data_IF_268781717272
#
_entry.id   IF_268781717272
#
_cell.length_a   1.000
_cell.length_b   1.000
_cell.length_c   1.000
_cell.angle_alpha   90.00
_cell.angle_beta   90.00
_cell.angle_gamma   90.00
#
_symmetry.space_group_name_H-M   'P 1'
#
loop_
_entity.id
_entity.type
_entity.pdbx_description
1 polymer ?
#
# COMPACT_ATOMS: atom_id res chain seq x y z
N UNK A 1 -4.29 -43.28 -6.67
CA UNK A 1 -4.30 -41.91 -6.93
C UNK A 1 -2.99 -41.07 -6.16
N UNK A 2 -2.40 -40.61 -7.61
CA UNK A 2 -1.29 -40.27 -7.73
C UNK A 2 -0.30 -39.33 -6.43
N UNK A 3 0.99 -39.02 -5.84
CA UNK A 3 1.33 -38.04 -5.88
C UNK A 3 2.60 -37.56 -7.11
N UNK A 4 2.21 -36.37 -8.10
CA UNK A 4 3.25 -35.98 -8.72
C UNK A 4 4.44 -35.11 -8.01
N UNK A 5 5.41 -34.97 -7.99
CA UNK A 5 6.44 -35.49 -8.78
C UNK A 5 7.65 -34.56 -8.81
N UNK A 6 8.45 -34.60 -7.17
CA UNK A 6 9.58 -33.77 -7.16
C UNK A 6 10.97 -34.29 -8.11
N UNK A 7 11.52 -33.61 -9.55
CA UNK A 7 12.68 -33.73 -10.34
C UNK A 7 13.82 -32.33 -9.76
N UNK A 8 14.32 -33.01 -8.88
CA UNK A 8 14.88 -32.16 -8.74
C UNK A 8 16.47 -33.30 -9.33
N UNK A 9 17.20 -32.70 -9.99
CA UNK A 9 18.20 -33.57 -10.69
C UNK A 9 19.46 -33.02 -10.27
N UNK A 10 20.86 -33.43 -9.42
CA UNK A 10 21.98 -33.08 -9.47
C UNK A 10 23.25 -33.45 -11.14
N UNK A 11 23.02 -31.69 -11.11
CA UNK A 11 23.81 -31.97 -12.31
C UNK A 11 25.25 -32.07 -12.24
N UNK A 12 26.07 -32.54 -12.92
CA UNK A 12 27.88 -33.25 -12.84
C UNK A 12 28.52 -31.79 -12.81
N UNK A 13 29.83 -32.03 -12.26
CA UNK A 13 30.74 -30.90 -12.28
C UNK A 13 31.69 -31.94 -13.73
N UNK A 14 31.48 -30.66 -15.02
CA UNK A 14 32.13 -31.26 -15.96
C UNK A 14 33.05 -30.87 -16.33
N UNK A 15 34.39 -31.05 -15.95
CA UNK A 15 35.76 -31.10 -16.40
C UNK A 15 36.09 -29.73 -17.12
N UNK A 16 36.83 -28.64 -16.51
CA UNK A 16 37.51 -27.86 -16.71
C UNK A 16 39.03 -27.74 -16.85
N UNK A 17 39.78 -28.67 -16.90
CA UNK A 17 41.04 -28.91 -16.87
C UNK A 17 42.00 -29.38 -18.08
N UNK A 18 42.12 -28.38 -19.03
CA UNK A 18 43.32 -28.56 -20.28
C UNK A 18 43.62 -26.80 -20.93
N UNK A 19 44.24 -26.18 -20.28
CA UNK A 19 44.83 -25.24 -21.44
C UNK A 19 46.08 -24.36 -20.13
N UNK A 20 46.74 -25.83 -19.99
CA UNK A 20 48.00 -24.80 -19.66
C UNK A 20 49.30 -26.44 -19.61
N UNK A 21 49.42 -26.92 -21.00
CA UNK A 21 50.10 -27.91 -21.07
C UNK A 21 50.72 -28.12 -22.54
N UNK A 22 51.46 -26.91 -22.56
CA UNK A 22 51.99 -26.27 -24.14
C UNK A 22 52.96 -25.17 -24.09
N UNK A 23 54.17 -25.38 -23.63
CA UNK A 23 55.75 -24.40 -23.96
C UNK A 23 56.79 -24.89 -23.11
N UNK A 24 57.04 -26.52 -22.88
CA UNK A 24 58.01 -26.94 -22.01
C UNK A 24 58.83 -28.15 -22.44
N UNK A 25 59.14 -28.49 -23.78
CA UNK A 25 59.91 -29.53 -23.93
C UNK A 25 60.06 -29.59 -25.33
N UNK A 26 61.43 -29.20 -25.58
CA UNK A 26 62.38 -29.56 -26.65
C UNK A 26 63.42 -28.16 -26.68
N UNK A 27 64.76 -28.75 -26.14
CA UNK A 27 65.93 -29.03 -26.81
C UNK A 27 66.94 -30.50 -26.30
N UNK A 28 67.35 -31.50 -26.98
CA UNK A 28 67.93 -32.21 -26.91
C UNK A 28 69.45 -31.95 -27.18
N UNK A 29 70.56 -31.73 -25.72
CA UNK A 29 71.52 -31.57 -25.61
C UNK A 29 72.23 -32.30 -26.59
N UNK A 30 72.92 -32.28 -27.44
CA UNK A 30 73.88 -32.71 -28.11
C UNK A 30 75.45 -32.04 -27.79
N UNK A 31 76.67 -32.42 -27.72
CA UNK A 31 77.97 -31.80 -27.40
C UNK A 31 78.76 -31.78 -28.88
N UNK A 32 79.09 -30.87 -29.23
CA UNK A 32 80.39 -30.43 -29.95
C UNK A 32 80.74 -29.24 -29.91
N UNK A 33 81.81 -28.75 -29.67
CA UNK A 33 83.25 -27.81 -30.02
C UNK A 33 83.10 -26.38 -29.80
N UNK A 34 83.65 -25.89 -29.13
CA UNK A 34 84.61 -24.69 -28.56
C UNK A 34 84.91 -23.44 -29.93
N UNK A 35 84.66 -22.50 -30.26
CA UNK A 35 85.22 -21.22 -30.17
C UNK A 35 84.36 -20.18 -30.20
N UNK A 36 85.33 -19.11 -29.56
CA UNK A 36 85.07 -17.65 -29.86
C UNK A 36 83.78 -16.95 -29.92
N UNK A 37 82.98 -16.64 -28.57
CA UNK A 37 82.11 -15.74 -28.44
C UNK A 37 81.54 -15.49 -26.88
N UNK A 38 82.42 -15.38 -26.01
CA UNK A 38 81.84 -14.82 -24.40
C UNK A 38 82.08 -13.77 -24.25
N UNK A 39 82.34 -12.17 -24.90
CA UNK A 39 81.97 -11.12 -24.67
C UNK A 39 80.31 -10.84 -24.91
N UNK A 40 80.14 -11.15 -25.84
CA UNK A 40 78.68 -10.69 -26.06
C UNK A 40 77.71 -11.62 -25.13
N UNK A 41 78.13 -12.89 -24.62
CA UNK A 41 76.64 -13.37 -24.14
C UNK A 41 76.51 -12.43 -22.03
N UNK A 42 77.21 -11.87 -21.84
CA UNK A 42 77.12 -11.16 -21.19
C UNK A 42 76.46 -9.99 -21.08
N UNK A 43 77.27 -9.57 -21.87
CA UNK A 43 75.99 -8.38 -22.42
C UNK A 43 74.39 -8.25 -22.57
N UNK A 44 74.43 -9.52 -23.30
CA UNK A 44 72.94 -9.74 -24.13
C UNK A 44 72.35 -9.96 -22.98
N UNK A 45 72.39 -11.08 -22.33
CA UNK A 45 71.80 -11.16 -20.94
C UNK A 45 71.62 -10.45 -19.70
N UNK A 46 72.48 -9.22 -20.07
CA UNK A 46 72.56 -8.06 -18.79
C UNK A 46 71.69 -7.40 -19.18
N UNK A 47 71.53 -6.58 -20.70
CA UNK A 47 70.46 -6.26 -21.59
C UNK A 47 69.35 -6.80 -21.05
N UNK A 48 68.90 -8.36 -21.54
CA UNK A 48 67.75 -8.97 -21.57
C UNK A 48 67.34 -8.67 -20.08
N UNK A 49 68.18 -9.48 -18.99
CA UNK A 49 67.52 -9.06 -17.36
C UNK A 49 67.20 -7.67 -17.38
N UNK A 50 67.97 -6.68 -17.42
CA UNK A 50 67.38 -4.81 -17.28
C UNK A 50 65.93 -5.11 -18.21
N UNK A 51 65.96 -5.43 -19.45
CA UNK A 51 64.38 -5.16 -20.06
C UNK A 51 63.01 -5.90 -19.03
N UNK A 52 63.38 -7.07 -19.09
CA UNK A 52 62.37 -7.89 -18.01
C UNK A 52 61.69 -7.34 -17.14
N UNK A 53 62.90 -6.39 -16.69
CA UNK A 53 62.67 -6.20 -14.98
C UNK A 53 62.20 -4.56 -14.98
N UNK A 54 62.48 -4.33 -16.44
CA UNK A 54 61.75 -3.37 -16.24
C UNK A 54 60.03 -3.28 -16.72
N UNK A 55 59.84 -4.31 -17.68
CA UNK A 55 58.66 -4.49 -18.76
C UNK A 55 57.62 -5.32 -17.03
N UNK A 56 58.29 -5.90 -16.22
CA UNK A 56 57.93 -6.63 -15.06
C UNK A 56 57.09 -5.30 -14.19
N UNK A 57 57.97 -4.28 -13.77
CA UNK A 57 57.66 -2.80 -13.23
C UNK A 57 56.76 -2.39 -14.18
N UNK A 58 56.05 -2.15 -15.33
CA UNK A 58 55.67 -1.74 -16.28
C UNK A 58 54.12 -2.17 -15.51
N UNK A 59 54.31 -4.06 -16.05
CA UNK A 59 53.46 -4.52 -15.68
C UNK A 59 52.45 -4.36 -14.07
N UNK A 60 53.59 -4.48 -12.58
CA UNK A 60 52.92 -4.23 -11.75
C UNK A 60 52.47 -2.83 -11.78
N UNK A 61 52.79 -1.74 -11.72
CA UNK A 61 52.52 -0.19 -11.81
C UNK A 61 51.16 -0.48 -12.92
N UNK A 62 50.84 -1.21 -13.41
CA UNK A 62 49.33 -1.05 -14.49
C UNK A 62 48.33 -1.91 -13.67
N UNK A 63 48.95 -3.19 -12.78
CA UNK A 63 48.15 -4.51 -12.03
C UNK A 63 48.26 -3.51 -11.05
N UNK A 64 48.20 -3.27 -9.65
CA UNK A 64 48.65 -2.57 -8.63
C UNK A 64 47.03 -1.21 -8.52
N UNK A 65 46.94 -0.51 -9.56
CA UNK A 65 45.68 0.66 -9.67
C UNK A 65 44.37 -0.24 -10.07
N UNK A 66 44.46 -1.08 -10.86
CA UNK A 66 43.23 -2.09 -11.02
C UNK A 66 42.97 -3.07 -9.89
N UNK A 67 43.58 -3.75 -9.31
CA UNK A 67 43.71 -4.14 -8.41
C UNK A 67 43.39 -3.66 -7.17
N UNK A 68 43.58 -2.25 -7.41
CA UNK A 68 43.06 -1.70 -5.92
C UNK A 68 41.20 -1.19 -6.74
N UNK A 69 41.45 -1.26 -7.41
CA UNK A 69 39.70 -0.54 -8.16
C UNK A 69 38.96 -2.18 -7.78
N UNK A 70 39.25 -3.08 -8.34
CA UNK A 70 38.40 -4.28 -8.20
C UNK A 70 38.43 -4.67 -6.66
N UNK A 71 39.13 -4.70 -5.75
CA UNK A 71 39.13 -4.33 -4.14
C UNK A 71 37.92 -3.51 -3.64
N UNK A 72 37.84 -2.24 -4.21
CA UNK A 72 36.89 -1.28 -3.92
C UNK A 72 35.80 -1.63 -4.28
N UNK A 73 35.65 -1.66 -5.77
CA UNK A 73 34.39 -2.63 -6.37
C UNK A 73 33.75 -3.94 -5.68
N UNK A 74 34.43 -4.89 -5.07
CA UNK A 74 34.06 -6.13 -4.56
C UNK A 74 33.48 -5.40 -3.02
N UNK A 75 34.57 -4.35 -2.40
CA UNK A 75 34.02 -4.59 -1.00
C UNK A 75 32.52 -3.32 -1.47
N UNK A 76 32.31 -2.58 -2.49
CA UNK A 76 31.21 -1.55 -2.39
C UNK A 76 29.45 -2.45 -2.83
N UNK A 77 30.08 -3.86 -3.71
CA UNK A 77 29.34 -4.82 -4.05
C UNK A 77 28.80 -5.61 -2.53
N UNK A 78 30.02 -5.92 -1.70
CA UNK A 78 29.36 -6.52 -0.69
C UNK A 78 28.84 -5.94 0.26
N UNK A 79 29.19 -4.97 0.82
CA UNK A 79 28.42 -3.74 1.55
C UNK A 79 26.94 -3.26 0.96
N UNK A 80 26.57 -3.43 -0.05
CA UNK A 80 25.45 -3.45 -1.36
C UNK A 80 24.83 -4.83 -1.04
N UNK A 81 25.35 -5.69 -0.84
CA UNK A 81 24.33 -6.92 -0.75
C UNK A 81 24.03 -7.27 0.70
N UNK A 82 24.65 -6.57 1.68
CA UNK A 82 24.24 -6.67 3.43
C UNK A 82 23.22 -5.64 3.24
N UNK A 83 23.21 -4.46 2.52
CA UNK A 83 22.17 -3.38 3.02
C UNK A 83 20.63 -4.08 2.26
N UNK A 84 21.04 -4.72 0.87
CA UNK A 84 19.66 -5.75 0.36
C UNK A 84 19.10 -6.59 1.26
N UNK A 85 19.86 -7.44 1.72
CA UNK A 85 19.53 -8.33 3.04
C UNK A 85 19.01 -7.92 4.33
N UNK A 86 19.62 -6.55 5.09
CA UNK A 86 18.61 -5.96 5.74
C UNK A 86 17.46 -5.34 5.48
N UNK A 87 17.79 -4.69 4.20
CA UNK A 87 16.24 -3.68 3.89
C UNK A 87 15.17 -5.17 3.35
N UNK A 88 15.77 -6.08 3.04
CA UNK A 88 14.78 -7.34 2.81
C UNK A 88 14.26 -7.65 3.94
N UNK A 89 15.31 -8.35 5.37
CA UNK A 89 14.52 -8.73 6.69
C UNK A 89 13.24 -7.28 7.01
N UNK A 90 13.65 -6.05 7.06
CA UNK A 90 12.78 -4.97 7.09
C UNK A 90 11.77 -5.23 6.69
N UNK A 91 11.70 -5.59 5.60
CA UNK A 91 10.29 -5.51 4.34
C UNK A 91 9.16 -7.20 4.93
N UNK A 92 9.86 -8.06 5.17
CA UNK A 92 9.10 -9.19 5.87
C UNK A 92 8.76 -9.18 6.80
N UNK A 93 9.37 -8.78 8.05
CA UNK A 93 8.77 -8.02 9.55
C UNK A 93 7.15 -7.15 9.03
N UNK A 94 7.93 -5.90 7.91
CA UNK A 94 6.42 -5.41 7.86
C UNK A 94 5.49 -5.96 7.33
N UNK A 95 5.67 -6.90 5.95
CA UNK A 95 5.00 -7.76 5.51
C UNK A 95 4.02 -8.52 6.49
N UNK A 96 4.59 -9.43 8.05
CA UNK A 96 3.91 -9.77 8.73
C UNK A 96 3.20 -9.45 9.45
N UNK A 97 3.71 -7.93 10.16
CA UNK A 97 3.28 -7.06 10.42
C UNK A 97 1.62 -6.44 9.92
N UNK A 98 1.25 -6.21 8.69
CA UNK A 98 0.13 -5.82 7.92
C UNK A 98 -0.13 -6.78 8.00
N UNK A 99 -0.12 -8.11 7.95
CA UNK A 99 -1.11 -9.62 7.81
C UNK A 99 -1.39 -9.88 9.06
N UNK A 100 -0.85 -9.02 10.60
CA UNK A 100 -1.21 -9.26 11.76
C UNK A 100 -2.40 -8.28 11.42
N UNK A 101 -2.33 -7.09 11.31
CA UNK A 101 -3.50 -5.67 11.95
C UNK A 101 -4.44 -6.23 10.81
N UNK A 102 -4.40 -6.79 9.60
CA UNK A 102 -5.55 -7.08 8.68
C UNK A 102 -6.41 -8.47 9.25
N UNK A 103 -5.83 -9.64 10.14
CA UNK A 103 -5.91 -10.24 10.93
C UNK A 103 -6.97 -9.52 11.89
N UNK A 104 -6.37 -8.72 12.84
CA UNK A 104 -7.11 -8.28 13.63
C UNK A 104 -8.57 -7.11 13.45
N UNK A 105 -8.02 -6.39 12.44
CA UNK A 105 -9.35 -5.89 12.01
C UNK A 105 -10.61 -6.60 11.54
N UNK A 106 -10.29 -7.70 10.68
CA UNK A 106 -10.95 -8.54 10.64
C UNK A 106 -11.75 -9.19 11.87
N UNK A 107 -10.89 -9.45 13.01
CA UNK A 107 -11.55 -10.12 14.04
C UNK A 107 -12.32 -9.04 14.81
N UNK A 108 -12.22 -7.66 14.90
CA UNK A 108 -12.69 -6.38 15.45
C UNK A 108 -14.13 -5.96 14.69
N UNK A 109 -14.13 -6.27 12.99
CA UNK A 109 -15.57 -6.35 12.53
C UNK A 109 -16.74 -7.58 12.69
N UNK A 110 -15.90 -8.65 13.30
CA UNK A 110 -16.75 -9.73 13.58
C UNK A 110 -17.05 -9.23 15.19
N UNK A 111 -16.38 -8.93 15.81
CA UNK A 111 -17.00 -8.75 17.03
C UNK A 111 -17.72 -7.35 17.14
N UNK A 112 -18.13 -6.47 16.46
CA UNK A 112 -18.51 -5.53 16.28
C UNK A 112 -20.18 -5.82 15.77
N UNK A 113 -19.84 -6.80 14.80
CA UNK A 113 -21.43 -7.38 13.97
C UNK A 113 -21.80 -8.07 15.64
N UNK A 114 -21.33 -9.02 15.62
CA UNK A 114 -21.65 -10.22 17.02
C UNK A 114 -22.20 -9.02 18.14
N UNK A 115 -21.82 -7.82 18.55
CA UNK A 115 -21.86 -7.19 19.14
C UNK A 115 -23.64 -5.97 18.78
N UNK A 116 -23.28 -5.60 17.48
CA UNK A 116 -24.65 -5.39 17.09
C UNK A 116 -25.63 -6.78 17.07
N UNK A 117 -25.36 -7.46 16.80
CA UNK A 117 -26.74 -8.39 16.58
C UNK A 117 -27.05 -8.95 17.92
N UNK A 118 -26.12 -8.65 19.21
CA UNK A 118 -26.81 -8.85 20.46
C UNK A 118 -27.80 -7.74 21.16
N UNK A 119 -27.44 -6.69 20.78
CA UNK A 119 -28.04 -5.03 20.57
C UNK A 119 -29.40 -5.29 20.32
N UNK A 120 -29.22 -5.89 19.05
CA UNK A 120 -30.48 -5.99 18.13
C UNK A 120 -31.63 -7.25 19.07
N UNK A 121 -30.81 -8.13 19.36
CA UNK A 121 -31.83 -9.53 20.10
C UNK A 121 -32.54 -8.59 21.50
N UNK A 122 -31.71 -7.67 22.12
CA UNK A 122 -32.09 -7.38 23.21
C UNK A 122 -33.08 -6.60 23.35
N UNK A 123 -33.08 -5.58 22.22
CA UNK A 123 -33.85 -4.51 21.37
C UNK A 123 -35.12 -5.29 21.23
N UNK A 124 -35.44 -6.23 20.29
CA UNK A 124 -36.62 -7.04 19.93
C UNK A 124 -37.29 -7.77 21.61
N UNK A 125 -36.50 -8.23 22.33
CA UNK A 125 -37.03 -8.32 23.89
C UNK A 125 -37.02 -7.58 24.65
N UNK A 126 -36.53 -5.89 24.45
CA UNK A 126 -37.16 -4.92 25.57
C UNK A 126 -38.63 -4.95 24.64
N UNK A 127 -38.91 -4.85 23.61
CA UNK A 127 -40.10 -4.37 22.99
C UNK A 127 -41.07 -5.35 23.32
N UNK A 128 -41.21 -6.82 23.14
CA UNK A 128 -42.19 -7.83 23.66
C UNK A 128 -42.26 -7.65 25.04
N UNK A 129 -41.22 -7.01 26.58
CA UNK A 129 -41.86 -6.66 27.79
C UNK A 129 -42.52 -5.46 27.89
N UNK A 130 -42.64 -4.21 26.72
CA UNK A 130 -43.07 -3.28 26.81
C UNK A 130 -44.90 -3.59 26.70
N UNK A 131 -44.86 -4.10 25.19
CA UNK A 131 -45.95 -4.57 25.28
C UNK A 131 -47.02 -5.72 25.70
N UNK A 132 -45.83 -6.55 27.26
CA UNK A 132 -46.50 -7.05 27.95
C UNK A 132 -46.92 -6.03 29.09
N UNK A 133 -46.09 -5.17 29.58
CA UNK A 133 -45.70 -4.20 30.69
C UNK A 133 -47.78 -3.13 29.93
N UNK A 134 -47.64 -2.80 28.93
CA UNK A 134 -48.53 -2.19 28.36
C UNK A 134 -50.13 -2.81 28.37
N UNK A 135 -49.96 -4.23 28.97
CA UNK A 135 -51.23 -5.17 29.19
C UNK A 135 -51.48 -5.10 30.11
N UNK A 136 -50.79 -4.84 31.53
CA UNK A 136 -51.13 -5.01 32.73
C UNK A 136 -51.80 -4.05 33.86
N UNK A 137 -51.71 -2.12 33.06
CA UNK A 137 -52.17 -1.15 33.67
C UNK A 137 -54.39 -1.65 33.31
N UNK A 138 -54.12 -2.39 32.32
CA UNK A 138 -55.99 -2.54 32.31
C UNK A 138 -56.10 -3.94 32.19
N UNK A 139 -55.00 -4.88 32.63
CA UNK A 139 -55.88 -6.05 33.98
C UNK A 139 -55.86 -6.12 34.87
N UNK A 140 -54.74 -4.35 35.40
CA UNK A 140 -55.45 -4.26 36.82
C UNK A 140 -56.60 -3.39 37.00
N UNK A 141 -56.91 -2.62 35.89
CA UNK A 141 -58.24 -1.72 36.08
C UNK A 141 -59.52 -3.44 36.49
N UNK A 142 -59.52 -4.11 35.59
CA UNK A 142 -60.33 -5.35 35.37
C UNK A 142 -60.24 -6.07 36.47
N UNK A 143 -59.03 -6.09 37.25
CA UNK A 143 -59.30 -6.66 38.84
C UNK A 143 -59.58 -5.97 39.54
N UNK A 144 -59.63 -4.63 39.66
CA UNK A 144 -60.43 -3.63 40.54
C UNK A 144 -61.89 -3.29 40.27
N UNK A 145 -62.03 -3.23 38.90
CA UNK A 145 -63.76 -3.40 38.76
C UNK A 145 -64.29 -4.52 39.43
N UNK A 146 -63.67 -6.09 39.26
CA UNK A 146 -64.57 -7.43 39.69
C UNK A 146 -64.24 -7.38 41.47
N UNK A 147 -63.25 -6.90 41.67
CA UNK A 147 -63.49 -6.93 43.15
C UNK A 147 -63.75 -5.62 44.00
N UNK A 148 -64.94 -5.10 43.06
CA UNK A 148 -65.87 -3.68 43.43
C UNK A 148 -67.02 -4.79 43.46
N UNK A 149 -67.32 -4.97 42.72
CA UNK A 149 -68.27 -6.09 42.01
C UNK A 149 -68.41 -7.38 43.02
N UNK A 150 -67.59 -8.41 43.71
CA UNK A 150 -67.47 -8.82 44.64
C UNK A 150 -67.46 -8.35 45.92
N UNK A 151 -66.88 -7.20 46.30
CA UNK A 151 -67.50 -6.66 47.44
C UNK A 151 -68.52 -6.15 47.62
N UNK A 152 -69.32 -5.75 46.11
CA UNK A 152 -71.18 -5.71 46.59
C UNK A 152 -71.79 -6.85 46.69
N UNK A 153 -71.00 -7.82 46.02
CA UNK A 153 -72.33 -9.22 46.71
C UNK A 153 -71.57 -10.13 47.95
N UNK A 154 -70.37 -9.59 48.71
CA UNK A 154 -69.86 -10.30 49.82
C UNK A 154 -70.81 -8.84 50.60
N UNK A 155 -70.96 -7.80 50.64
CA UNK A 155 -72.01 -6.82 51.40
C UNK A 155 -72.59 -6.83 51.67
N UNK A 156 -73.84 -8.02 51.30
CA UNK A 156 -75.43 -8.42 51.37
C UNK A 156 -76.19 -7.76 51.13
N UNK A 157 -76.21 -6.72 49.77
CA UNK A 157 -77.58 -6.44 49.84
C UNK A 157 -78.62 -7.50 48.99
N UNK A 158 -79.83 -7.82 49.23
CA UNK A 158 -80.58 -9.09 48.89
C UNK A 158 -80.63 -9.21 47.91
N UNK A 159 -81.13 -10.04 47.26
CA UNK A 159 -81.44 -10.97 45.83
C UNK A 159 -82.34 -10.24 45.53
N UNK A 160 -82.84 -8.88 44.41
CA UNK A 160 -83.77 -9.37 43.38
C UNK A 160 -83.00 -8.76 42.20
N UNK A 161 -84.05 -9.65 41.25
CA UNK A 161 -84.32 -9.38 39.99
C UNK A 161 -82.93 -9.48 38.77
N UNK A 162 -82.94 -10.83 38.66
CA UNK A 162 -81.86 -11.38 37.17
C UNK A 162 -83.49 -10.64 36.56
N UNK A 163 -82.87 -9.91 35.36
CA UNK A 163 -83.60 -9.45 34.50
C UNK A 163 -82.33 -9.15 33.24
N UNK A 164 -82.27 -10.43 31.97
CA UNK A 164 -81.77 -10.41 30.99
C UNK A 164 -83.34 -10.65 29.80
N UNK A 165 -82.68 -10.43 28.45
CA UNK A 165 -82.51 -8.82 27.71
C UNK A 165 -82.91 -8.54 26.58
N UNK A 166 -82.85 -7.29 26.63
CA UNK A 166 -83.60 -6.68 25.29
C UNK A 166 -82.69 -5.76 24.20
N UNK A 167 -82.42 -6.09 22.93
CA UNK A 167 -82.13 -5.02 22.11
C UNK A 167 -83.03 -3.79 21.84
N UNK A 168 -82.24 -2.71 21.78
CA UNK A 168 -82.35 -2.09 20.53
C UNK A 168 -82.26 -0.19 20.60
N UNK A 169 -81.10 0.34 19.58
CA UNK A 169 -81.47 1.44 18.81
C UNK A 169 -81.90 2.67 19.67
N UNK A 170 -80.25 3.72 19.62
CA UNK A 170 -80.46 4.90 19.02
C UNK A 170 -81.23 5.95 19.68
N UNK A 171 -80.40 7.28 20.31
CA UNK A 171 -79.60 8.02 19.60
C UNK A 171 -79.37 9.38 21.08
N UNK A 172 -78.14 10.07 20.72
CA UNK A 172 -77.81 11.14 21.01
C UNK A 172 -76.20 10.97 20.97
N UNK A 173 -75.77 12.30 19.89
CA UNK A 173 -74.30 12.87 19.87
C UNK A 173 -74.45 13.75 20.93
N UNK A 174 -73.17 14.28 21.13
CA UNK A 174 -72.29 15.10 20.15
C UNK A 174 -70.84 14.62 19.65
N UNK A 175 -70.39 14.89 18.89
CA UNK A 175 -70.28 16.56 17.99
C UNK A 175 -69.70 17.90 18.52
N UNK A 176 -68.87 18.64 18.43
CA UNK A 176 -68.08 18.74 16.80
C UNK A 176 -66.78 19.18 17.31
N UNK A 177 -65.52 18.96 16.96
CA UNK A 177 -64.79 19.32 15.60
C UNK A 177 -64.58 21.07 15.69
N UNK A 178 -62.85 21.05 15.49
CA UNK A 178 -61.80 21.57 15.09
C UNK A 178 -60.40 21.06 14.91
N UNK A 179 -60.07 20.80 14.39
CA UNK A 179 -59.26 20.56 12.55
C UNK A 179 -58.41 21.73 12.60
N UNK A 180 -57.36 21.39 12.14
CA UNK A 180 -56.12 21.94 11.28
C UNK A 180 -55.42 22.99 12.00
N UNK A 181 -54.00 22.90 11.92
CA UNK A 181 -53.24 23.62 11.10
C UNK A 181 -52.16 22.96 10.80
N UNK A 182 -52.32 22.08 9.60
CA UNK A 182 -51.18 21.95 8.75
C UNK A 182 -50.56 23.24 7.76
N UNK A 183 -49.92 23.79 7.79
CA UNK A 183 -49.07 24.75 7.00
C UNK A 183 -48.39 24.04 5.87
N UNK A 184 -49.22 23.74 4.81
CA UNK A 184 -48.32 23.43 3.31
C UNK A 184 -48.94 24.89 2.52
N UNK A 185 -47.96 25.48 2.02
CA UNK A 185 -48.15 26.60 1.16
C UNK A 185 -47.46 26.07 -0.47
N UNK A 186 -48.14 25.52 -1.04
CA UNK A 186 -47.97 24.94 -2.46
C UNK A 186 -47.60 25.82 -3.13
N UNK A 187 -46.29 25.35 -4.53
CA UNK A 187 -46.52 26.25 -5.47
C UNK A 187 -45.55 24.68 -6.51
N UNK A 188 -46.25 24.80 -7.10
CA UNK A 188 -46.22 23.75 -8.90
C UNK A 188 -44.89 24.03 -9.57
N UNK A 189 -44.23 23.14 -10.11
CA UNK A 189 -43.97 22.66 -11.11
C UNK A 189 -43.06 21.60 -11.68
N UNK A 190 -43.09 20.51 -12.11
CA UNK A 190 -42.19 20.26 -13.38
C UNK A 190 -41.28 18.78 -13.22
N UNK A 191 -41.80 17.64 -13.70
CA UNK A 191 -41.22 16.82 -14.00
C UNK A 191 -39.40 16.70 -14.26
N UNK A 192 -39.15 15.60 -13.62
CA UNK A 192 -37.98 14.77 -14.10
C UNK A 192 -37.77 13.52 -12.83
N UNK A 193 -37.89 12.60 -12.85
CA UNK A 193 -37.47 11.49 -13.21
C UNK A 193 -35.87 11.35 -13.00
N UNK A 194 -35.28 10.18 -12.29
CA UNK A 194 -33.72 9.64 -11.94
C UNK A 194 -33.56 10.10 -10.21
N UNK A 195 -32.72 8.86 -10.24
CA UNK A 195 -31.83 8.48 -9.23
C UNK A 195 -31.98 9.01 -7.75
N UNK A 196 -32.32 8.31 -6.44
CA UNK A 196 -32.92 7.79 -5.68
C UNK A 196 -31.20 7.57 -4.34
N UNK A 197 -30.53 7.45 -4.82
CA UNK A 197 -28.95 7.52 -3.96
C UNK A 197 -27.58 8.16 -4.10
N UNK A 198 -27.87 9.24 -4.10
CA UNK A 198 -27.28 10.57 -3.95
C UNK A 198 -27.44 11.32 -2.83
N UNK A 199 -28.45 11.03 -1.74
CA UNK A 199 -28.59 12.58 -0.52
C UNK A 199 -28.12 11.86 0.51
N UNK A 200 -27.54 10.94 0.58
CA UNK A 200 -26.56 10.42 2.20
C UNK A 200 -25.32 11.32 2.35
N UNK A 201 -24.63 11.58 1.56
CA UNK A 201 -23.65 12.39 1.62
C UNK A 201 -23.66 13.92 1.13
N UNK A 202 -23.96 14.80 2.70
CA UNK A 202 -23.79 16.12 2.80
C UNK A 202 -22.83 16.21 4.22
N UNK A 203 -21.93 16.51 3.68
CA UNK A 203 -20.53 16.71 4.93
C UNK A 203 -21.00 17.24 6.22
N UNK A 204 -20.92 16.84 7.28
CA UNK A 204 -20.55 17.39 8.64
C UNK A 204 -19.18 17.78 8.63
N UNK A 205 -18.92 18.81 8.07
CA UNK A 205 -17.61 19.60 8.37
C UNK A 205 -17.72 21.18 9.32
N UNK A 206 -16.95 20.77 10.09
CA UNK A 206 -16.61 22.50 10.88
C UNK A 206 -17.85 22.80 11.75
N UNK A 207 -17.97 22.16 13.11
CA UNK A 207 -18.25 23.29 14.04
C UNK A 207 -18.09 22.14 15.57
N UNK A 208 -16.40 22.04 15.74
CA UNK A 208 -16.09 21.45 16.92
C UNK A 208 -17.11 22.45 17.93
N UNK A 209 -17.77 22.08 18.98
CA UNK A 209 -17.85 22.85 19.44
C UNK A 209 -16.65 23.42 20.86
N UNK A 210 -16.26 24.64 21.05
CA UNK A 210 -15.50 24.82 21.52
C UNK A 210 -15.90 25.30 22.77
N UNK A 211 -15.76 23.66 24.13
CA UNK A 211 -16.05 24.17 24.94
C UNK A 211 -14.98 25.00 25.81
N UNK A 212 -15.36 26.20 25.91
CA UNK A 212 -14.39 27.11 27.29
C UNK A 212 -15.26 27.13 28.60
N UNK A 213 -15.78 25.88 28.96
CA UNK A 213 -15.75 25.83 30.40
C UNK A 213 -15.24 25.11 31.06
N UNK A 214 -13.91 24.72 31.23
CA UNK A 214 -12.82 24.77 31.95
C UNK A 214 -12.79 26.11 32.89
N UNK A 215 -13.57 25.50 34.18
CA UNK A 215 -12.90 26.22 35.18
C UNK A 215 -14.12 26.48 36.04
N UNK A 216 -14.73 25.41 36.91
CA UNK A 216 -15.77 25.60 37.84
C UNK A 216 -15.91 24.12 39.10
N UNK A 217 -14.75 23.46 39.02
CA UNK A 217 -14.44 22.75 40.17
C UNK A 217 -13.31 22.63 41.00
N UNK A 218 -12.82 24.14 40.89
CA UNK A 218 -11.97 24.45 41.64
C UNK A 218 -12.60 24.38 43.11
N UNK A 219 -13.42 23.54 43.48
CA UNK A 219 -13.67 23.76 45.18
C UNK A 219 -12.47 22.36 45.37
N UNK A 220 -12.23 22.78 46.41
CA UNK A 220 -11.42 21.79 47.50
C UNK A 220 -11.97 20.51 47.81
N UNK A 221 -11.70 19.16 47.25
CA UNK A 221 -12.36 17.75 47.50
C UNK A 221 -13.04 17.43 49.00
N UNK A 222 -12.16 17.77 49.56
CA UNK A 222 -13.14 17.87 51.15
C UNK A 222 -14.08 18.94 51.22
N UNK A 223 -13.95 20.10 50.68
CA UNK A 223 -14.90 20.88 50.63
C UNK A 223 -16.42 20.29 50.48
N UNK A 224 -16.17 19.61 49.09
CA UNK A 224 -17.20 19.26 48.51
C UNK A 224 -18.10 17.89 49.06
N UNK A 225 -17.06 17.20 49.64
CA UNK A 225 -17.16 15.78 49.60
C UNK A 225 -17.65 16.00 52.06
N UNK A 226 -17.34 17.25 52.32
CA UNK A 226 -17.97 17.51 53.44
C UNK A 226 -19.58 17.85 53.44
N UNK A 227 -19.66 18.89 52.44
CA UNK A 227 -21.14 19.29 52.03
C UNK A 227 -22.08 17.45 51.64
N UNK A 228 -21.32 17.09 51.20
CA UNK A 228 -22.61 15.88 50.89
C UNK A 228 -22.89 14.50 51.93
N UNK A 229 -21.42 15.00 52.69
CA UNK A 229 -21.44 14.01 54.33
C UNK A 229 -22.73 14.30 54.84
N UNK A 230 -22.67 16.26 55.15
CA UNK A 230 -23.42 16.61 55.99
C UNK A 230 -24.95 16.26 55.87
N UNK A 231 -25.12 16.38 54.15
CA UNK A 231 -26.51 16.13 53.55
C UNK A 231 -26.75 14.52 53.97
N UNK A 232 -26.10 13.80 54.06
CA UNK A 232 -26.63 12.43 54.50
C UNK A 232 -26.83 11.96 56.03
N UNK A 233 -26.50 12.94 56.90
CA UNK A 233 -26.92 12.98 58.10
C UNK A 233 -28.30 13.01 58.74
N UNK A 234 -29.13 13.44 58.08
CA UNK A 234 -30.34 14.19 58.55
C UNK A 234 -31.86 13.11 58.88
N UNK A 235 -31.21 12.02 58.90
CA UNK A 235 -32.46 10.83 58.98
C UNK A 235 -31.97 10.30 60.85
N UNK A 236 -32.95 10.31 61.55
CA UNK A 236 -33.36 9.84 63.05
C UNK A 236 -33.94 8.74 63.20
N UNK A 237 -34.73 8.49 62.49
CA UNK A 237 -34.74 7.03 62.31
C UNK A 237 -34.09 6.22 60.44
N UNK A 238 -33.23 5.03 61.08
CA UNK A 238 -32.48 4.70 59.77
C UNK A 238 -33.23 4.23 58.29
N UNK A 239 -33.23 4.81 57.32
CA UNK A 239 -32.94 4.76 56.18
C UNK A 239 -31.91 3.71 55.83
N UNK A 240 -31.88 3.25 54.09
CA UNK A 240 -31.11 2.53 53.45
C UNK A 240 -30.28 2.45 53.59
N UNK A 241 -29.12 3.03 54.45
CA UNK A 241 -27.59 3.27 54.77
C UNK A 241 -27.06 2.35 54.13
N UNK A 242 -27.43 1.05 53.79
CA UNK A 242 -26.29 -0.58 53.43
C UNK A 242 -26.28 -0.05 51.94
N UNK A 243 -26.81 0.32 51.10
CA UNK A 243 -26.22 0.71 49.73
C UNK A 243 -25.16 1.43 49.54
N UNK A 244 -25.50 3.10 50.32
CA UNK A 244 -24.43 3.69 50.19
C UNK A 244 -23.64 3.51 50.68
N UNK A 245 -22.97 2.76 51.87
CA UNK A 245 -22.03 2.20 52.37
C UNK A 245 -21.06 0.88 52.08
N UNK A 246 -21.86 -0.15 50.85
CA UNK A 246 -21.67 -1.07 49.91
C UNK A 246 -20.88 0.13 49.12
N UNK A 247 -21.26 1.21 48.33
CA UNK A 247 -20.67 1.66 46.91
C UNK A 247 -19.33 2.27 47.65
N UNK A 248 -19.60 2.41 49.43
CA UNK A 248 -18.09 3.84 49.45
C UNK A 248 -16.86 2.43 49.87
N UNK A 249 -17.84 1.31 50.67
CA UNK A 249 -16.59 0.54 50.07
C UNK A 249 -16.18 -0.27 49.51
N UNK A 250 -17.08 -0.36 48.45
CA UNK A 250 -16.30 -0.51 47.07
C UNK A 250 -15.66 0.07 46.42
N UNK A 251 -15.15 1.62 46.27
CA UNK A 251 -14.60 2.99 46.15
C UNK A 251 -13.56 2.87 46.77
N UNK A 252 -13.71 2.74 47.75
CA UNK A 252 -12.39 3.00 49.09
C UNK A 252 -11.33 1.66 49.21
N UNK A 253 -12.36 0.13 48.91
CA UNK A 253 -11.42 -1.03 48.92
C UNK A 253 -11.35 -1.79 50.02
N UNK A 254 -11.96 -0.94 51.06
CA UNK A 254 -11.79 -1.62 52.59
C UNK A 254 -13.24 -2.13 53.29
N UNK A 255 -13.30 -3.67 53.95
CA UNK A 255 -14.30 -3.78 54.59
C UNK A 255 -14.94 -3.70 55.54
N UNK A 256 -14.42 -2.88 56.86
CA UNK A 256 -14.68 -1.92 58.02
C UNK A 256 -14.27 -0.76 57.84
N UNK A 257 -15.10 0.52 57.71
CA UNK A 257 -14.64 1.43 57.96
C UNK A 257 -15.76 2.03 59.16
N UNK A 258 -15.19 2.98 59.80
CA UNK A 258 -15.81 3.92 60.98
C UNK A 258 -16.59 5.00 59.92
N UNK A 259 -17.47 5.26 60.15
CA UNK A 259 -18.62 6.25 59.09
C UNK A 259 -17.64 7.89 60.14
N UNK A 260 -17.02 8.01 60.48
CA UNK A 260 -15.98 9.22 60.89
C UNK A 260 -14.74 9.48 59.84
N UNK A 261 -14.07 8.34 59.57
CA UNK A 261 -12.67 8.43 58.99
C UNK A 261 -12.99 7.78 56.88
N UNK A 262 -14.12 7.60 56.64
CA UNK A 262 -14.16 7.33 55.15
C UNK A 262 -14.37 8.86 54.43
N UNK A 263 -14.51 10.02 54.96
CA UNK A 263 -13.91 10.95 54.32
C UNK A 263 -12.37 11.34 53.97
N UNK A 264 -12.15 11.05 54.80
CA UNK A 264 -10.06 10.53 54.83
C UNK A 264 -9.89 10.04 53.95
N UNK A 265 -10.15 8.77 53.72
CA UNK A 265 -10.13 7.55 53.03
C UNK A 265 -10.22 8.16 51.02
N UNK A 266 -11.56 8.60 51.26
CA UNK A 266 -11.89 9.20 49.92
C UNK A 266 -10.77 10.13 49.70
N UNK A 267 -10.37 11.28 50.11
CA UNK A 267 -9.59 11.98 49.71
C UNK A 267 -8.05 11.52 49.66
N UNK A 268 -7.67 10.49 50.49
CA UNK A 268 -6.63 9.77 49.95
C UNK A 268 -6.20 9.00 48.78
N UNK A 269 -7.79 8.42 48.58
CA UNK A 269 -7.96 7.57 47.54
C UNK A 269 -7.93 8.79 45.62
N UNK A 270 -8.89 9.85 46.19
CA UNK A 270 -8.51 10.78 45.27
C UNK A 270 -7.17 11.22 44.71
N UNK A 271 -6.34 11.57 45.94
CA UNK A 271 -4.91 12.14 45.48
C UNK A 271 -4.31 11.18 44.78
N UNK A 272 -4.32 9.65 45.16
CA UNK A 272 -3.76 8.76 44.52
C UNK A 272 -4.29 8.81 43.32
N UNK A 273 -5.55 8.38 42.55
CA UNK A 273 -6.23 8.50 41.31
C UNK A 273 -5.45 9.70 40.52
N UNK A 274 -5.35 11.24 40.93
CA UNK A 274 -4.77 12.04 40.93
C UNK A 274 -3.48 11.82 40.30
N UNK A 275 -3.08 11.72 41.61
CA UNK A 275 -0.93 11.15 40.70
C UNK A 275 -1.12 10.14 40.02
N UNK A 276 -1.68 9.20 40.10
CA UNK A 276 -1.66 8.23 38.66
C UNK A 276 -2.00 8.10 37.22
N UNK A 277 -3.26 9.72 37.57
CA UNK A 277 -3.58 10.29 36.13
C UNK A 277 -2.23 11.30 35.87
N UNK A 278 -1.48 12.11 36.70
CA UNK A 278 -0.36 12.81 36.22
C UNK A 278 0.55 12.33 35.80
N UNK A 279 1.01 10.91 36.28
CA UNK A 279 1.91 10.04 35.86
C UNK A 279 1.62 9.75 34.15
N UNK A 280 0.27 9.22 34.40
CA UNK A 280 -0.38 8.38 32.57
C UNK A 280 -0.08 9.51 32.06
N UNK A 281 -0.51 11.00 32.40
CA UNK A 281 -0.20 11.99 31.26
C UNK A 281 1.16 12.33 30.61
N UNK A 282 2.13 12.04 31.75
CA UNK A 282 3.52 12.72 31.52
C UNK A 282 3.98 11.54 29.93
N UNK A 283 3.46 10.34 30.86
CA UNK A 283 3.66 8.88 29.40
C UNK A 283 2.91 9.50 28.29
N UNK A 284 2.05 9.82 28.01
CA UNK A 284 1.20 9.82 27.09
C UNK A 284 2.15 11.18 26.01
N UNK A 285 2.62 12.17 27.08
CA UNK A 285 2.98 13.29 26.44
C UNK A 285 4.50 12.82 26.52
N UNK A 286 5.60 12.07 27.24
CA UNK A 286 6.55 11.26 27.01
C UNK A 286 6.87 10.40 24.89
N UNK A 287 5.65 9.49 24.92
CA UNK A 287 5.37 8.92 23.68
C UNK A 287 5.05 9.79 22.76
N UNK A 288 3.90 10.76 22.84
CA UNK A 288 3.75 11.88 21.64
C UNK A 288 5.47 12.49 21.38
N UNK A 289 6.18 12.98 22.01
CA UNK A 289 7.57 13.57 21.72
C UNK A 289 8.13 12.27 20.79
N UNK A 290 8.46 11.12 22.04
CA UNK A 290 8.97 10.05 21.12
C UNK A 290 8.75 9.66 19.27
N UNK A 291 7.21 9.77 19.23
CA UNK A 291 6.36 9.54 18.10
C UNK A 291 6.47 10.57 17.11
N UNK A 292 6.85 11.92 17.48
CA UNK A 292 6.89 13.21 16.46
C UNK A 292 8.59 12.63 16.26
N UNK A 293 9.98 12.52 17.11
CA UNK A 293 10.98 12.44 17.07
C UNK A 293 11.20 11.14 15.82
N UNK A 294 10.46 10.06 15.79
CA UNK A 294 10.55 9.31 14.89
C UNK A 294 9.54 9.58 13.33
N UNK A 295 8.86 10.22 13.96
CA UNK A 295 8.11 10.52 12.35
C UNK A 295 8.88 11.66 11.41
N UNK A 296 9.51 12.80 11.80
CA UNK A 296 10.61 13.90 10.83
C UNK A 296 11.05 12.45 10.03
N UNK A 297 12.60 11.87 10.76
CA UNK A 297 13.14 11.20 9.64
C UNK A 297 12.36 10.35 8.62
N UNK A 298 11.62 9.87 8.58
CA UNK A 298 10.26 9.11 7.65
C UNK A 298 10.08 9.80 6.51
N UNK A 299 9.35 11.12 7.28
CA UNK A 299 9.30 12.31 6.21
C UNK A 299 10.59 12.02 5.27
N UNK A 300 11.62 13.29 6.15
CA UNK A 300 12.54 13.25 5.17
C UNK A 300 13.31 12.40 4.25
N UNK A 301 12.80 10.75 4.45
CA UNK A 301 13.01 9.54 3.70
C UNK A 301 12.42 9.76 2.63
N UNK A 302 11.00 10.00 2.86
CA UNK A 302 10.08 10.42 1.73
C UNK A 302 10.00 10.95 0.91
N UNK A 303 10.32 12.03 1.23
CA UNK A 303 10.71 13.52 0.55
C UNK A 303 11.83 12.92 -0.79
N UNK A 304 12.77 12.42 -0.09
CA UNK A 304 14.26 12.00 -0.45
C UNK A 304 13.60 11.01 -1.63
N UNK A 305 12.67 9.88 -1.39
CA UNK A 305 11.74 8.86 -2.23
C UNK A 305 11.54 9.80 -3.24
N UNK A 306 10.86 10.72 -3.34
CA UNK A 306 10.50 11.54 -4.33
C UNK A 306 11.08 11.80 -5.41
N UNK A 307 11.88 12.36 -4.79
CA UNK A 307 13.29 13.35 -5.69
C UNK A 307 13.67 11.96 -6.41
N UNK A 308 14.23 10.67 -5.89
CA UNK A 308 14.62 9.79 -6.68
C UNK A 308 14.07 8.94 -7.48
N UNK A 309 12.24 9.51 -7.67
CA UNK A 309 11.46 9.21 -8.88
C UNK A 309 11.52 9.58 -9.25
N UNK A 310 11.62 11.84 -9.83
CA UNK A 310 11.29 12.42 -10.18
C UNK A 310 12.55 11.86 -11.26
N UNK A 311 14.12 12.03 -10.59
CA UNK A 311 15.09 11.49 -11.64
C UNK A 311 15.16 10.54 -12.07
N UNK A 312 14.41 9.50 -11.68
CA UNK A 312 14.22 7.97 -12.43
C UNK A 312 13.11 8.45 -13.73
N UNK A 313 12.19 9.20 -13.54
CA UNK A 313 11.46 9.92 -14.51
C UNK A 313 12.32 9.99 -15.67
N UNK A 314 12.90 11.26 -15.75
CA UNK A 314 13.86 12.07 -16.16
C UNK A 314 14.53 10.56 -17.00
N UNK A 315 15.24 10.03 -16.25
CA UNK A 315 16.21 8.71 -17.52
C UNK A 315 15.51 7.96 -17.99
N UNK A 316 13.96 7.53 -17.56
CA UNK A 316 13.41 6.60 -17.84
C UNK A 316 12.91 7.54 -19.57
N UNK A 317 12.58 8.64 -19.45
CA UNK A 317 12.18 9.40 -20.80
C UNK A 317 13.40 9.57 -21.49
N UNK A 318 14.69 10.15 -21.07
CA UNK A 318 15.95 9.56 -22.01
C UNK A 318 15.96 8.35 -22.48
N UNK A 319 16.02 7.05 -21.53
CA UNK A 319 15.99 5.92 -22.41
C UNK A 319 14.57 5.54 -23.59
N UNK A 320 13.54 6.20 -23.23
CA UNK A 320 12.76 6.03 -24.10
C UNK A 320 12.98 6.93 -25.04
N UNK A 321 13.09 8.07 -25.25
CA UNK A 321 13.88 8.68 -26.63
C UNK A 321 15.24 7.65 -27.02
N UNK A 322 15.89 7.62 -26.70
CA UNK A 322 17.00 6.17 -27.42
C UNK A 322 16.40 5.29 -27.71
N UNK A 323 15.28 4.83 -27.32
CA UNK A 323 14.69 3.50 -27.52
C UNK A 323 14.04 3.73 -29.12
N UNK A 324 13.46 4.76 -29.29
CA UNK A 324 12.65 5.42 -30.41
C UNK A 324 14.02 5.32 -31.46
N UNK A 325 14.95 5.81 -31.12
CA UNK A 325 15.96 6.43 -32.34
C UNK A 325 16.60 5.49 -32.66
N UNK A 326 16.90 4.17 -31.67
CA UNK A 326 17.23 2.84 -31.79
C UNK A 326 16.76 1.99 -32.95
N UNK A 327 15.52 1.95 -32.83
CA UNK A 327 14.28 1.11 -33.23
C UNK A 327 14.16 1.86 -34.84
N UNK A 328 14.08 3.00 -34.81
CA UNK A 328 14.56 4.07 -36.16
C UNK A 328 15.32 3.52 -37.24
N UNK A 329 16.89 3.25 -36.60
CA UNK A 329 18.24 3.15 -36.85
C UNK A 329 17.64 1.33 -37.05
N UNK A 330 17.42 0.33 -36.38
CA UNK A 330 17.39 -0.61 -36.77
C UNK A 330 16.39 -0.70 -38.15
N UNK A 331 15.21 -0.19 -38.05
CA UNK A 331 13.97 -0.53 -39.41
C UNK A 331 14.95 0.29 -40.68
N UNK A 332 15.86 0.79 -40.79
CA UNK A 332 16.98 1.77 -42.04
C UNK A 332 17.98 0.92 -42.53
N UNK A 333 18.66 -0.20 -41.27
CA UNK A 333 19.16 -1.16 -41.46
C UNK A 333 18.72 -2.30 -42.00
N UNK A 334 17.73 -3.09 -41.78
CA UNK A 334 16.91 -3.69 -42.68
C UNK A 334 16.63 -3.33 -44.09
N UNK A 335 15.97 -1.83 -44.21
CA UNK A 335 15.55 -1.62 -45.52
C UNK A 335 17.04 -1.87 -46.24
N UNK A 336 18.20 -1.20 -46.00
CA UNK A 336 19.63 -0.63 -46.54
C UNK A 336 19.96 -2.26 -46.48
N UNK A 337 20.02 -3.46 -45.63
CA UNK A 337 20.08 -4.96 -46.42
C UNK A 337 19.31 -5.62 -47.34
N UNK A 338 18.31 -5.19 -46.72
CA UNK A 338 17.23 -5.73 -47.74
C UNK A 338 17.61 -5.16 -49.53
N UNK A 339 17.76 -4.16 -49.73
CA UNK A 339 18.33 -3.56 -51.10
C UNK A 339 20.03 -3.96 -51.36
N UNK A 340 20.58 -4.29 -50.23
CA UNK A 340 21.81 -4.93 -50.53
C UNK A 340 21.70 -6.40 -51.04
N UNK A 341 20.93 -7.19 -50.45
CA UNK A 341 20.73 -8.60 -50.71
C UNK A 341 20.13 -8.60 -52.21
N UNK A 342 19.38 -7.80 -52.97
CA UNK A 342 18.92 -7.43 -54.05
C UNK A 342 19.96 -7.35 -55.03
N UNK A 343 20.50 -6.18 -54.64
CA UNK A 343 22.10 -5.87 -55.40
C UNK A 343 23.12 -6.93 -55.39
N UNK A 344 23.32 -7.57 -54.73
CA UNK A 344 23.88 -9.07 -54.41
C UNK A 344 23.26 -10.38 -55.33
N UNK A 345 21.99 -10.39 -55.77
CA UNK A 345 21.40 -11.49 -56.36
C UNK A 345 21.25 -11.21 -57.39
N UNK A 346 21.45 -10.37 -58.16
CA UNK A 346 21.85 -9.54 -59.50
C UNK A 346 23.65 -9.63 -60.31
N UNK A 347 24.60 -9.99 -59.11
CA UNK A 347 25.66 -9.92 -59.62
C UNK A 347 26.36 -8.53 -60.36
N UNK A 348 25.85 -7.75 -59.53
CA UNK A 348 26.11 -6.36 -59.62
C UNK A 348 28.09 -5.82 -60.12
N UNK A 349 28.21 -5.28 -61.59
CA UNK A 349 29.93 -5.23 -61.05
C UNK A 349 30.55 -4.20 -59.87
N UNK A 350 31.35 -4.45 -59.49
CA UNK A 350 32.40 -3.69 -58.56
C UNK A 350 32.24 -2.49 -58.76
N UNK A 351 32.42 -1.90 -59.94
CA UNK A 351 32.74 -0.32 -60.34
C UNK A 351 31.36 0.28 -59.93
N UNK A 352 30.06 -0.26 -59.83
CA UNK A 352 28.98 0.59 -59.58
C UNK A 352 28.50 0.45 -58.37
N UNK A 353 28.84 -0.30 -57.33
CA UNK A 353 29.17 -0.19 -55.93
C UNK A 353 29.71 0.24 -55.45
N UNK A 354 31.18 0.77 -55.80
CA UNK A 354 32.13 1.87 -55.82
C UNK A 354 31.44 3.06 -56.28
N UNK A 355 31.08 3.13 -56.88
CA UNK A 355 30.17 4.38 -57.22
C UNK A 355 29.07 4.98 -55.82
N UNK A 356 28.11 3.94 -55.74
CA UNK A 356 27.20 4.38 -54.73
C UNK A 356 28.35 4.48 -53.42
N UNK A 357 28.92 3.96 -52.73
CA UNK A 357 29.58 3.96 -51.59
C UNK A 357 30.19 5.29 -51.78
N UNK A 358 31.02 5.48 -52.74
CA UNK A 358 31.62 7.36 -52.88
C UNK A 358 31.23 8.34 -52.66
N UNK A 359 29.53 8.10 -53.45
CA UNK A 359 28.35 9.26 -53.88
C UNK A 359 28.38 9.35 -52.05
N UNK A 360 27.32 8.24 -51.66
CA UNK A 360 27.66 8.15 -49.68
C UNK A 360 28.21 8.93 -48.99
N UNK A 361 29.83 8.67 -49.10
CA UNK A 361 30.38 9.15 -48.56
C UNK A 361 30.61 10.98 -48.46
N UNK A 362 30.46 11.02 -50.27
CA UNK A 362 31.00 12.35 -50.09
C UNK A 362 29.59 13.60 -50.00
N UNK A 363 28.36 12.71 -49.60
CA UNK A 363 27.44 13.14 -49.27
C UNK A 363 27.14 13.81 -47.93
N UNK A 364 27.90 12.50 -47.17
CA UNK A 364 28.17 12.20 -45.67
C UNK A 364 29.71 13.25 -45.25
N UNK A 365 29.68 14.26 -45.84
CA UNK A 365 31.35 14.90 -45.60
C UNK A 365 30.91 16.03 -44.53
N UNK A 366 29.15 16.45 -44.11
CA UNK A 366 28.98 17.79 -43.49
C UNK A 366 29.32 17.09 -41.70
N UNK A 367 30.27 17.98 -41.12
CA UNK A 367 30.19 17.46 -39.81
C UNK A 367 28.85 18.02 -38.45
N UNK A 368 27.69 17.24 -39.39
CA UNK A 368 26.51 18.32 -38.28
C UNK A 368 26.72 16.99 -36.98
N UNK A 369 26.62 17.80 -35.78
CA UNK A 369 26.50 17.15 -34.30
C UNK A 369 25.99 15.60 -34.07
N UNK A 370 26.98 15.10 -33.45
CA UNK A 370 27.11 13.66 -32.84
C UNK A 370 25.88 13.43 -32.12
N UNK A 371 25.54 11.77 -32.35
CA UNK A 371 24.74 10.74 -31.82
C UNK A 371 23.86 10.78 -33.31
N UNK A 372 23.47 11.44 -33.88
CA UNK A 372 23.16 11.49 -35.19
C UNK A 372 23.05 10.95 -36.72
N UNK A 373 24.30 11.37 -37.03
CA UNK A 373 25.35 10.92 -37.89
C UNK A 373 25.13 9.39 -38.65
N UNK A 374 24.71 8.23 -37.30
CA UNK A 374 24.61 6.90 -38.06
C UNK A 374 23.43 6.49 -38.82
N UNK A 375 22.20 7.65 -38.24
CA UNK A 375 20.72 7.40 -39.36
C UNK A 375 21.12 7.95 -40.21
N UNK A 376 21.80 9.25 -40.55
CA UNK A 376 22.05 10.11 -41.59
C UNK A 376 22.66 9.53 -43.11
N UNK A 377 23.76 8.53 -42.23
CA UNK A 377 24.67 7.90 -43.46
C UNK A 377 23.48 6.31 -43.82
N UNK A 378 22.63 5.80 -43.23
CA UNK A 378 22.36 5.08 -43.64
C UNK A 378 20.88 5.23 -44.20
N UNK A 379 20.09 6.20 -44.11
CA UNK A 379 19.17 7.13 -45.02
C UNK A 379 19.96 7.44 -46.34
N UNK A 380 21.17 8.08 -46.71
CA UNK A 380 22.01 8.36 -47.40
C UNK A 380 21.98 7.45 -48.17
N UNK A 381 22.29 6.29 -47.59
CA UNK A 381 23.01 5.19 -48.49
C UNK A 381 21.51 4.50 -48.96
N UNK A 382 20.73 4.14 -47.87
CA UNK A 382 19.23 3.95 -48.83
C UNK A 382 18.79 4.66 -50.26
N UNK A 383 19.19 5.89 -49.90
CA UNK A 383 18.71 6.85 -51.35
C UNK A 383 19.58 6.43 -52.16
N UNK A 384 20.93 6.40 -52.07
CA UNK A 384 21.87 6.18 -53.18
C UNK A 384 22.10 4.72 -53.45
N UNK A 385 20.98 3.30 -52.92
CA UNK A 385 20.88 2.22 -53.43
C UNK A 385 19.60 2.46 -53.69
N UNK A 386 18.60 2.53 -53.66
CA UNK A 386 17.22 3.05 -54.34
C UNK A 386 17.39 3.27 -55.72
N UNK A 387 18.06 4.44 -55.86
CA UNK A 387 18.24 5.34 -57.08
C UNK A 387 19.30 4.42 -58.07
N UNK A 388 19.79 3.34 -57.71
CA UNK A 388 20.29 2.59 -58.50
C UNK A 388 19.87 2.06 -59.97
N UNK A 389 19.76 2.45 -60.93
CA UNK A 389 19.14 1.92 -61.89
C UNK A 389 18.43 0.77 -62.70
N UNK A 390 19.83 0.05 -61.88
CA UNK A 390 19.63 -1.49 -62.37
C UNK A 390 18.54 -2.49 -60.85
N UNK A 391 18.13 -1.81 -59.98
CA UNK A 391 17.26 -2.55 -59.52
C UNK A 391 15.73 -1.85 -59.80
N UNK A 392 15.64 -0.92 -60.28
CA UNK A 392 14.43 -0.49 -61.13
C UNK A 392 14.52 -1.33 -62.65
N UNK A 393 15.21 -1.89 -63.16
CA UNK A 393 15.26 -2.94 -64.24
C UNK A 393 14.36 -3.76 -64.33
N UNK A 394 14.51 -4.69 -62.99
CA UNK A 394 13.81 -5.63 -62.64
C UNK A 394 12.53 -5.84 -62.32
N UNK A 395 12.05 -4.54 -61.42
CA UNK A 395 10.63 -4.54 -61.05
C UNK A 395 9.55 -3.64 -62.43
N UNK A 396 10.65 -3.47 -63.23
CA UNK A 396 9.27 -3.51 -64.77
C UNK A 396 9.57 -4.04 -65.75
N UNK A 397 10.12 -5.96 -65.62
CA UNK A 397 10.28 -6.62 -66.30
C UNK A 397 9.48 -7.74 -65.64
N UNK A 398 9.06 -7.41 -64.44
CA UNK A 398 8.01 -8.11 -63.60
C UNK A 398 6.52 -8.05 -63.80
N UNK A 399 6.80 -6.56 -64.12
CA UNK A 399 5.28 -5.89 -64.24
C UNK A 399 4.14 -6.48 -65.36
N UNK A 400 5.42 -6.65 -66.88
CA UNK A 400 4.88 -6.68 -67.88
C UNK A 400 4.54 -8.26 -68.42
N UNK A 401 4.95 -9.13 -67.54
CA UNK A 401 4.12 -10.41 -67.43
C UNK A 401 3.62 -10.90 -66.39
N UNK A 402 2.60 -9.52 -65.80
CA UNK A 402 1.90 -10.21 -64.65
C UNK A 402 0.26 -10.22 -64.56
N UNK A 403 0.23 -9.92 -65.61
CA UNK A 403 -1.84 -9.71 -66.10
C UNK A 403 -2.01 -11.59 -65.89
N UNK A 404 -2.13 -12.02 -64.84
CA UNK A 404 -3.40 -13.30 -64.79
C UNK A 404 -3.33 -13.16 -63.19
N UNK A 405 -4.12 -13.56 -62.23
CA UNK A 405 -4.88 -14.21 -61.61
C UNK A 405 -4.92 -13.10 -59.98
N UNK A 406 -5.26 -12.16 -60.15
CA UNK A 406 -5.55 -11.08 -59.07
C UNK A 406 -7.06 -11.96 -58.18
N UNK A 407 -6.76 -13.34 -57.79
CA UNK A 407 -7.40 -13.72 -57.09
C UNK A 407 -7.54 -13.17 -55.40
N UNK A 408 -9.25 -12.69 -55.29
CA UNK A 408 -9.16 -11.80 -54.03
C UNK A 408 -9.31 -12.84 -52.67
N UNK A 409 -8.38 -12.77 -52.02
CA UNK A 409 -8.67 -12.59 -50.22
C UNK A 409 -8.50 -11.57 -49.35
N UNK A 410 -9.90 -11.08 -49.31
CA UNK A 410 -9.98 -9.95 -48.48
C UNK A 410 -10.20 -10.82 -47.00
N UNK A 411 -9.19 -10.30 -46.03
CA UNK A 411 -9.63 -10.55 -43.95
C UNK A 411 -9.63 -9.11 -44.34
N UNK A 412 -10.90 -8.72 -43.59
CA UNK A 412 -11.59 -7.75 -42.89
C UNK A 412 -11.30 -7.59 -41.59
N UNK A 413 -10.82 -6.39 -40.52
CA UNK A 413 -11.08 -5.92 -39.18
C UNK A 413 -12.16 -6.64 -38.85
#
# INVERSE_FOLDING_TARGET
>A
MEPLGDQCSPLRPARRTQWLVGLYRSRVSQPMEMTTATANRRVLSQSYTVTTRCVQREINVIQSPKNEQIQEMTKAKKDLEEKLNKTQKVLVCIEESNQQLLSEQAEMRRRVEDARQAVLACYSKVKDLEEKSRKVPVLQMHIDQLETQLQYYRSGETIMNMTKPEQKVTTLKPYQSLAKTERRSSTEDRHADHNAEDQIFRSVEGQAASDEEEDKWARDPADALQGIFSSLSCCVNGCEDRRIWKLLTDIIGTDVIDPRDVPGLLVERISNLTEELTIKEQEMRDLEVLMEEIKEPFIEELERKVEDIELLRIDLQMLETERVRLSLVEEKLLDVLQLLQQLRDMEIPHQELGRVLLNTLERCREPQHGKEHIFDVLDTLYHELSVCELLHHQHNEEEDSGQSLAGSIVISC
#
